data_IF_861250659029
#
_entry.id   IF_861250659029
#
_cell.length_a   1.000
_cell.length_b   1.000
_cell.length_c   1.000
_cell.angle_alpha   90.00
_cell.angle_beta   90.00
_cell.angle_gamma   90.00
#
_symmetry.space_group_name_H-M   'P 1'
#
loop_
_entity.id
_entity.type
_entity.pdbx_description
1 polymer ?
#
# COMPACT_ATOMS: atom_id res chain seq x y z
N UNK A 1 38.10 2.25 29.47
CA UNK A 1 36.34 1.61 28.82
C UNK A 1 35.65 2.00 30.42
N UNK A 2 34.19 2.12 30.37
CA UNK A 2 33.48 2.85 31.01
C UNK A 2 32.81 1.09 31.37
N UNK A 3 32.67 0.15 32.12
CA UNK A 3 32.19 -0.96 32.02
C UNK A 3 30.90 -1.43 31.53
N UNK A 4 30.88 -0.85 30.73
CA UNK A 4 29.21 -1.31 30.18
C UNK A 4 28.19 -2.33 30.74
N UNK A 5 29.12 -3.12 30.79
CA UNK A 5 28.34 -4.98 31.49
C UNK A 5 27.87 -4.35 33.11
N UNK A 6 28.77 -3.59 33.96
CA UNK A 6 28.44 -3.41 34.88
C UNK A 6 27.35 -1.94 35.18
N UNK A 7 27.14 -1.02 34.19
CA UNK A 7 26.17 -0.09 33.36
C UNK A 7 24.54 -0.91 33.34
N UNK A 8 24.81 -1.99 32.83
CA UNK A 8 24.00 -3.17 32.44
C UNK A 8 23.20 -3.77 33.62
N UNK A 9 24.10 -4.56 34.66
CA UNK A 9 23.75 -5.15 35.42
C UNK A 9 22.69 -4.04 36.49
N UNK A 10 23.39 -3.41 36.71
CA UNK A 10 22.46 -2.00 37.54
C UNK A 10 21.11 -1.30 36.83
N UNK A 11 20.67 -1.71 35.84
CA UNK A 11 19.49 -1.53 35.40
C UNK A 11 18.76 -2.71 35.57
N UNK A 12 17.10 -1.86 35.80
CA UNK A 12 16.18 -2.29 36.12
C UNK A 12 15.31 -2.73 34.76
N UNK A 13 14.86 -3.79 34.39
CA UNK A 13 13.77 -4.60 33.00
C UNK A 13 13.20 -3.28 32.81
N UNK A 14 13.23 -3.05 31.74
CA UNK A 14 12.58 -1.95 30.48
C UNK A 14 13.06 -0.56 30.78
N UNK A 15 14.07 -0.48 31.89
CA UNK A 15 14.53 0.95 32.28
C UNK A 15 15.70 1.60 31.81
N UNK A 16 16.09 1.07 30.39
CA UNK A 16 17.58 1.54 30.11
C UNK A 16 17.69 2.55 29.33
N UNK A 17 18.35 3.82 30.32
CA UNK A 17 18.33 5.10 29.83
C UNK A 17 18.73 4.99 28.49
N UNK A 18 18.42 6.52 27.61
CA UNK A 18 18.93 6.69 26.48
C UNK A 18 20.14 6.78 26.13
N UNK A 19 21.42 7.59 27.18
CA UNK A 19 22.98 7.33 26.91
C UNK A 19 23.39 6.32 27.46
N UNK A 20 22.78 4.97 28.02
CA UNK A 20 23.46 3.71 27.73
C UNK A 20 22.68 3.04 27.01
N UNK A 21 21.74 3.00 26.63
CA UNK A 21 21.83 2.59 25.06
C UNK A 21 22.04 2.72 23.98
N UNK A 22 22.25 4.08 23.54
CA UNK A 22 23.31 4.55 22.42
C UNK A 22 24.93 4.02 22.80
N UNK A 23 25.44 4.04 24.21
CA UNK A 23 26.85 3.14 23.89
C UNK A 23 27.03 1.85 23.61
N UNK A 24 26.15 1.00 24.46
CA UNK A 24 25.81 -0.78 23.98
C UNK A 24 25.66 0.05 22.37
N UNK A 25 24.87 0.09 21.61
CA UNK A 25 24.70 -0.10 20.65
C UNK A 25 25.98 0.57 19.25
N UNK A 26 26.79 1.73 20.12
CA UNK A 26 27.61 2.05 19.35
C UNK A 26 28.72 1.14 19.24
N UNK A 27 28.83 0.41 20.62
CA UNK A 27 29.87 -0.95 20.65
C UNK A 27 29.53 -1.64 19.81
N UNK A 28 28.67 -2.28 19.90
CA UNK A 28 28.30 -2.89 19.36
C UNK A 28 28.29 -3.09 17.53
N UNK A 29 28.38 -1.89 16.93
CA UNK A 29 28.42 -1.66 15.28
C UNK A 29 29.60 -0.97 15.49
N UNK A 30 30.56 -0.69 16.25
CA UNK A 30 32.02 -0.86 16.00
C UNK A 30 32.33 -2.62 15.79
N UNK A 31 31.92 -3.13 16.97
CA UNK A 31 32.19 -5.03 16.64
C UNK A 31 32.33 -5.44 15.30
N UNK A 32 30.91 -5.17 14.48
CA UNK A 32 30.09 -5.82 13.72
C UNK A 32 30.93 -5.28 12.45
N UNK A 33 31.23 -3.99 12.53
CA UNK A 33 31.69 -3.22 11.04
C UNK A 33 33.24 -3.01 11.19
N UNK A 34 33.71 -4.19 11.77
CA UNK A 34 35.46 -4.35 11.74
C UNK A 34 36.11 -5.15 10.32
N UNK A 35 35.00 -5.66 9.61
CA UNK A 35 35.48 -6.46 8.44
C UNK A 35 34.68 -5.74 7.25
N UNK A 36 33.56 -5.80 7.70
CA UNK A 36 32.35 -5.57 6.43
C UNK A 36 31.48 -3.66 6.93
N UNK A 37 31.30 -3.28 6.06
CA UNK A 37 29.92 -2.19 6.72
C UNK A 37 28.80 -2.35 6.04
N UNK A 38 28.89 -3.94 5.71
CA UNK A 38 27.44 -4.24 5.45
C UNK A 38 27.27 -5.79 6.37
N UNK A 39 27.05 -6.00 7.62
CA UNK A 39 26.88 -6.90 8.28
C UNK A 39 25.64 -8.18 8.23
N UNK A 40 24.67 -7.08 7.51
CA UNK A 40 23.31 -8.10 6.96
C UNK A 40 22.41 -8.19 8.49
N UNK A 41 22.43 -10.16 8.06
CA UNK A 41 22.00 -11.06 9.17
C UNK A 41 22.34 -10.92 10.60
N UNK A 42 23.83 -10.73 10.66
CA UNK A 42 24.53 -10.13 11.97
C UNK A 42 23.96 -9.18 13.04
N UNK A 43 23.36 -7.76 12.10
CA UNK A 43 22.50 -6.98 13.20
C UNK A 43 21.21 -7.88 13.83
N UNK A 44 20.97 -8.74 13.28
CA UNK A 44 19.47 -9.26 14.31
C UNK A 44 20.38 -10.30 14.92
N UNK A 45 21.58 -10.99 14.42
CA UNK A 45 22.66 -12.04 15.65
C UNK A 45 22.54 -11.66 16.89
N UNK A 46 23.53 -10.25 16.38
CA UNK A 46 23.80 -9.55 17.69
C UNK A 46 22.43 -9.01 18.94
N UNK A 47 21.49 -8.71 18.36
CA UNK A 47 20.34 -8.19 18.87
C UNK A 47 19.71 -9.24 20.13
N UNK A 48 19.57 -10.43 18.87
CA UNK A 48 19.55 -11.74 20.24
C UNK A 48 20.49 -12.61 21.04
N UNK A 49 21.62 -11.87 20.68
CA UNK A 49 22.94 -12.03 21.89
C UNK A 49 22.48 -11.42 22.91
N UNK A 50 22.30 -10.12 22.51
CA UNK A 50 22.48 -8.73 23.32
C UNK A 50 21.37 -8.87 24.80
N UNK A 51 20.14 -9.46 24.14
CA UNK A 51 18.83 -9.75 25.01
C UNK A 51 18.94 -11.30 25.81
N UNK A 52 19.89 -12.02 24.95
CA UNK A 52 20.15 -13.69 25.59
C UNK A 52 21.10 -13.54 26.54
N UNK A 53 21.85 -12.82 26.56
CA UNK A 53 23.26 -12.37 27.67
C UNK A 53 22.82 -11.50 29.12
N UNK A 54 21.58 -10.47 28.68
CA UNK A 54 21.13 -9.09 29.28
C UNK A 54 19.42 -9.46 29.24
N UNK A 55 18.98 -10.24 29.78
CA UNK A 55 17.38 -10.53 29.72
C UNK A 55 17.05 -9.07 30.03
N UNK A 56 17.05 -8.52 31.15
CA UNK A 56 16.75 -7.26 31.54
C UNK A 56 16.72 -5.90 30.33
N UNK A 57 17.30 -6.16 29.01
CA UNK A 57 17.03 -5.29 28.04
C UNK A 57 15.93 -5.97 26.97
N UNK A 58 15.42 -6.91 27.28
CA UNK A 58 14.36 -7.49 26.77
C UNK A 58 13.35 -5.99 26.59
N UNK A 59 12.65 -5.53 25.26
CA UNK A 59 11.52 -5.04 24.36
C UNK A 59 10.35 -5.41 24.67
N UNK A 60 9.29 -4.51 24.49
CA UNK A 60 8.35 -5.35 24.64
C UNK A 60 7.98 -5.87 23.49
N UNK A 61 8.47 -5.86 22.23
CA UNK A 61 7.78 -6.67 20.80
C UNK A 61 8.02 -7.94 21.40
N UNK A 62 7.15 -9.04 20.03
CA UNK A 62 6.89 -10.01 20.50
C UNK A 62 8.60 -10.89 19.93
N UNK A 63 9.14 -10.35 19.56
CA UNK A 63 10.66 -11.12 19.74
C UNK A 63 11.79 -10.61 20.45
N UNK A 64 11.91 -9.63 21.55
CA UNK A 64 12.05 -9.13 22.79
C UNK A 64 13.13 -8.18 22.27
N UNK A 65 13.68 -8.02 20.74
CA UNK A 65 14.41 -7.56 20.69
C UNK A 65 14.74 -6.21 19.19
N UNK A 66 13.23 -6.54 19.05
CA UNK A 66 13.30 -5.71 17.28
C UNK A 66 13.49 -4.05 17.49
N UNK A 67 13.51 -3.62 18.83
CA UNK A 67 13.80 -2.49 19.01
C UNK A 67 15.69 -2.00 18.54
N UNK A 68 16.01 -2.79 19.59
CA UNK A 68 17.29 -3.12 19.43
C UNK A 68 18.20 -3.61 18.14
N UNK A 69 17.59 -4.69 17.40
CA UNK A 69 17.79 -4.77 15.91
C UNK A 69 17.58 -3.43 14.86
N UNK A 70 16.63 -2.56 14.96
CA UNK A 70 16.66 -1.28 14.33
C UNK A 70 17.48 -0.65 14.80
N UNK A 71 18.20 -0.31 16.46
CA UNK A 71 18.68 0.45 16.36
C UNK A 71 20.26 0.39 16.12
N UNK A 72 20.78 -0.59 16.13
CA UNK A 72 21.89 -1.43 15.63
C UNK A 72 21.63 -1.18 14.24
N UNK A 73 21.38 -1.38 13.49
CA UNK A 73 20.88 -1.16 11.61
C UNK A 73 21.11 0.33 11.52
N UNK A 74 19.89 1.42 12.20
CA UNK A 74 20.15 2.62 11.69
C UNK A 74 21.38 3.71 12.62
N UNK A 75 21.67 2.55 13.49
CA UNK A 75 23.55 3.46 13.86
C UNK A 75 24.49 3.32 12.50
N UNK A 76 24.19 1.95 12.48
CA UNK A 76 25.26 1.34 11.05
C UNK A 76 25.09 1.70 9.71
N UNK A 77 23.56 1.85 9.44
CA UNK A 77 23.81 3.11 8.35
C UNK A 77 24.08 4.63 8.45
N UNK A 78 23.92 5.02 9.42
CA UNK A 78 24.15 6.67 9.69
C UNK A 78 25.84 6.68 9.47
N UNK A 79 26.05 5.76 10.19
CA UNK A 79 27.53 5.83 10.09
C UNK A 79 27.90 6.10 8.37
N UNK A 80 27.58 5.00 7.43
CA UNK A 80 27.72 5.12 6.04
C UNK A 80 27.35 5.73 5.62
N UNK A 81 25.87 6.96 5.80
CA UNK A 81 25.52 8.01 5.01
C UNK A 81 26.34 9.18 5.19
N UNK A 82 27.52 9.35 6.71
CA UNK A 82 28.51 10.52 6.61
C UNK A 82 29.64 10.01 6.20
N UNK A 83 29.99 8.63 6.16
CA UNK A 83 31.03 8.00 5.61
C UNK A 83 31.81 8.99 4.34
N UNK A 84 32.97 9.73 4.51
CA UNK A 84 34.08 10.01 3.54
C UNK A 84 33.92 8.80 2.22
N UNK A 85 34.24 9.47 1.09
CA UNK A 85 34.75 8.85 -0.11
C UNK A 85 36.18 8.08 0.27
N UNK A 86 36.40 6.83 -0.07
CA UNK A 86 37.89 5.96 -0.12
C UNK A 86 37.31 4.44 0.80
N UNK A 87 36.16 4.05 0.73
CA UNK A 87 35.63 2.61 1.02
C UNK A 87 34.46 2.33 0.14
N UNK A 88 35.64 1.45 -0.75
CA UNK A 88 35.18 0.81 -2.14
C UNK A 88 34.07 0.22 -1.90
N UNK A 89 33.78 -0.36 -0.58
CA UNK A 89 31.86 -1.62 -0.63
C UNK A 89 31.23 -0.13 -0.30
N UNK A 90 31.38 0.87 0.09
CA UNK A 90 30.28 2.04 0.87
C UNK A 90 30.11 2.61 -0.79
N UNK A 91 31.18 3.26 -1.51
CA UNK A 91 31.27 3.83 -2.74
C UNK A 91 30.43 3.69 -3.84
N UNK A 92 30.96 2.11 -4.06
CA UNK A 92 30.06 1.07 -4.99
C UNK A 92 28.74 1.33 -4.51
N UNK A 93 28.38 1.16 -3.61
CA UNK A 93 26.97 0.99 -2.84
C UNK A 93 26.09 2.64 -3.26
N UNK A 94 26.85 3.14 -2.78
CA UNK A 94 26.39 4.93 -3.06
C UNK A 94 26.17 5.34 -4.25
N UNK A 95 27.31 4.88 -5.05
CA UNK A 95 27.26 5.11 -6.81
C UNK A 95 26.09 4.32 -7.69
N UNK A 96 25.88 2.87 -7.30
CA UNK A 96 24.43 2.06 -7.46
C UNK A 96 23.59 3.20 -7.24
N UNK A 97 22.93 3.07 -5.72
CA UNK A 97 21.95 3.90 -5.27
C UNK A 97 21.76 5.27 -6.07
N UNK A 98 22.56 5.52 -6.83
CA UNK A 98 22.65 7.13 -7.10
C UNK A 98 22.55 7.36 -8.92
N UNK A 99 22.94 5.91 -9.38
CA UNK A 99 22.31 5.76 -10.90
C UNK A 99 20.62 4.78 -10.57
N UNK A 100 20.21 4.15 -9.71
CA UNK A 100 19.41 3.94 -9.76
C UNK A 100 18.41 5.07 -9.29
N UNK A 101 18.73 6.16 -8.57
CA UNK A 101 17.76 6.90 -8.61
C UNK A 101 17.69 8.28 -10.05
N UNK A 102 19.13 8.10 -10.56
CA UNK A 102 18.60 8.72 -11.91
C UNK A 102 17.98 7.96 -12.97
N UNK A 103 18.33 6.65 -12.86
CA UNK A 103 17.78 5.80 -13.56
C UNK A 103 16.15 6.16 -13.56
N UNK A 104 15.55 5.95 -12.76
CA UNK A 104 14.69 6.59 -11.89
C UNK A 104 13.66 7.81 -12.38
N UNK A 105 14.38 8.60 -12.36
CA UNK A 105 14.22 10.47 -12.59
C UNK A 105 14.08 10.41 -14.35
N UNK A 106 14.99 9.64 -14.71
CA UNK A 106 15.18 9.78 -16.45
C UNK A 106 13.74 8.62 -17.37
N UNK A 107 12.94 8.06 -16.10
CA UNK A 107 11.68 7.88 -16.75
C UNK A 107 10.40 8.72 -16.74
N UNK A 108 9.84 8.49 -18.08
CA UNK A 108 8.62 9.30 -18.12
C UNK A 108 7.82 9.10 -16.91
N UNK A 109 7.06 10.62 -16.80
CA UNK A 109 6.03 11.09 -15.57
C UNK A 109 5.28 9.85 -15.55
N UNK A 110 4.60 9.17 -16.69
CA UNK A 110 3.96 8.35 -16.00
C UNK A 110 4.17 6.94 -15.65
N UNK A 111 5.41 6.29 -15.30
CA UNK A 111 6.69 5.58 -14.58
C UNK A 111 7.34 5.90 -13.03
N UNK A 112 6.93 7.07 -13.17
CA UNK A 112 7.39 7.71 -11.85
C UNK A 112 6.53 7.14 -10.45
N UNK A 113 5.25 7.52 -10.71
CA UNK A 113 4.34 7.13 -9.74
C UNK A 113 3.66 5.86 -9.56
N UNK A 114 5.22 4.71 -8.99
CA UNK A 114 5.12 3.82 -8.04
C UNK A 114 4.90 4.52 -6.60
N UNK A 115 3.87 4.67 -6.05
CA UNK A 115 3.66 4.54 -4.99
C UNK A 115 4.25 3.31 -4.06
N UNK A 116 5.09 3.79 -3.40
CA UNK A 116 5.96 2.48 -2.28
C UNK A 116 4.95 1.81 -1.49
N UNK A 117 3.93 2.92 -1.33
CA UNK A 117 2.74 1.98 0.26
C UNK A 117 1.86 2.48 -0.18
N UNK A 118 0.79 1.17 -0.58
CA UNK A 118 -0.59 1.56 -0.74
C UNK A 118 -1.76 1.90 0.14
N UNK A 119 -0.88 3.34 0.88
CA UNK A 119 -2.04 3.62 1.75
C UNK A 119 -2.39 5.10 1.00
N UNK A 120 -3.39 5.88 0.43
CA UNK A 120 -3.87 7.05 0.48
C UNK A 120 -2.83 7.66 -0.61
N UNK A 121 -3.31 7.56 -2.00
CA UNK A 121 -3.09 8.99 -2.91
C UNK A 121 -4.21 10.02 -2.38
N UNK A 122 -3.89 10.60 -1.68
CA UNK A 122 -3.96 12.07 -1.30
C UNK A 122 -3.15 12.88 -2.89
N UNK A 123 -3.99 12.65 -4.21
CA UNK A 123 -3.94 13.56 -5.34
C UNK A 123 -4.05 15.15 -4.72
N UNK A 124 -3.07 15.65 -4.97
CA UNK A 124 -2.98 17.04 -4.77
C UNK A 124 -4.62 17.72 -4.59
N UNK A 125 -4.70 18.40 -4.08
CA UNK A 125 -6.33 19.09 -4.42
C UNK A 125 -6.08 19.94 -5.91
N UNK A 126 -6.99 19.05 -6.39
CA UNK A 126 -7.43 20.00 -8.07
C UNK A 126 -6.66 21.71 -7.86
N UNK A 127 -5.84 22.34 -7.81
CA UNK A 127 -6.20 23.52 -8.02
C UNK A 127 -7.57 24.37 -8.52
N UNK A 128 -8.82 24.84 -7.86
CA UNK A 128 -9.35 25.74 -8.05
C UNK A 128 -9.30 26.49 -9.65
N UNK A 129 -9.02 25.69 -10.19
CA UNK A 129 -8.77 26.38 -12.08
C UNK A 129 -10.03 27.37 -12.09
N UNK A 130 -9.80 28.33 -13.07
CA UNK A 130 -10.77 29.16 -13.20
C UNK A 130 -11.88 28.67 -14.38
N UNK A 131 -13.11 28.25 -13.70
CA UNK A 131 -13.84 27.56 -14.12
C UNK A 131 -15.16 27.29 -13.28
N UNK A 132 -16.19 27.83 -13.59
CA UNK A 132 -17.64 27.80 -13.24
C UNK A 132 -17.89 28.30 -11.47
N UNK A 133 -18.54 29.61 -11.57
CA UNK A 133 -19.08 30.52 -10.37
C UNK A 133 -19.82 29.46 -9.39
N UNK A 134 -19.81 29.37 -8.23
CA UNK A 134 -20.80 28.18 -7.28
C UNK A 134 -21.82 28.24 -7.66
N UNK A 135 -22.82 29.59 -8.47
CA UNK A 135 -24.01 29.33 -8.54
C UNK A 135 -24.01 28.53 -9.86
N UNK A 136 -23.02 28.46 -10.80
CA UNK A 136 -23.58 27.48 -11.93
C UNK A 136 -22.86 26.01 -11.52
N UNK A 137 -22.14 25.30 -10.37
CA UNK A 137 -22.17 24.22 -9.66
C UNK A 137 -23.56 23.99 -9.39
N UNK A 138 -23.71 25.00 -8.77
CA UNK A 138 -25.15 24.25 -8.07
C UNK A 138 -26.25 24.39 -8.95
N UNK A 139 -26.34 24.75 -9.83
CA UNK A 139 -27.69 24.67 -11.09
C UNK A 139 -27.11 23.46 -11.27
N UNK A 140 -25.87 23.07 -11.87
CA UNK A 140 -25.51 21.69 -12.31
C UNK A 140 -25.98 20.71 -11.41
N UNK A 141 -25.82 20.37 -9.92
CA UNK A 141 -26.28 19.83 -9.32
C UNK A 141 -28.00 19.63 -8.91
N UNK A 142 -28.14 21.16 -9.24
CA UNK A 142 -29.84 20.64 -8.82
C UNK A 142 -30.35 19.71 -10.18
N UNK A 143 -29.54 20.41 -11.36
CA UNK A 143 -30.19 19.66 -12.34
C UNK A 143 -29.63 17.94 -12.58
N UNK A 144 -29.00 17.63 -11.96
CA UNK A 144 -28.68 16.56 -11.68
C UNK A 144 -29.43 15.31 -10.52
N UNK A 145 -29.88 16.18 -9.74
CA UNK A 145 -30.89 16.27 -8.94
C UNK A 145 -32.27 15.65 -9.47
N UNK A 146 -32.68 16.89 -9.99
CA UNK A 146 -33.94 16.57 -10.84
C UNK A 146 -34.36 15.41 -11.65
N UNK A 147 -32.71 15.52 -12.97
CA UNK A 147 -32.67 14.61 -13.56
C UNK A 147 -33.35 12.90 -12.88
N UNK A 148 -31.96 12.89 -11.89
CA UNK A 148 -32.41 11.50 -11.51
C UNK A 148 -33.65 11.31 -10.69
N UNK A 149 -34.64 11.67 -10.49
CA UNK A 149 -35.79 12.17 -10.23
C UNK A 149 -36.38 11.33 -10.94
N UNK A 150 -36.26 11.32 -12.49
CA UNK A 150 -37.57 10.64 -13.31
C UNK A 150 -37.63 9.64 -13.06
N UNK A 151 -38.73 8.82 -13.81
CA UNK A 151 -39.03 7.53 -13.51
C UNK A 151 -37.96 7.15 -15.19
N UNK A 152 -37.90 7.84 -16.13
CA UNK A 152 -36.44 7.79 -17.08
C UNK A 152 -35.70 8.77 -16.85
N UNK A 153 -34.52 8.70 -16.99
CA UNK A 153 -33.78 9.73 -16.93
C UNK A 153 -32.51 10.04 -17.65
N UNK A 154 -32.60 11.35 -18.23
CA UNK A 154 -31.37 11.52 -19.01
C UNK A 154 -29.88 11.05 -19.13
N UNK A 155 -29.21 9.99 -18.90
CA UNK A 155 -28.12 9.29 -18.64
C UNK A 155 -26.53 10.52 -19.28
N UNK A 156 -27.04 10.71 -20.39
CA UNK A 156 -26.33 11.65 -21.03
C UNK A 156 -26.47 13.50 -20.08
N UNK A 157 -27.63 13.79 -19.49
CA UNK A 157 -27.44 14.73 -18.84
C UNK A 157 -26.78 15.01 -17.71
N UNK A 158 -26.93 13.70 -17.19
CA UNK A 158 -26.21 13.43 -15.57
C UNK A 158 -25.11 13.61 -15.86
N UNK A 159 -23.97 12.57 -17.12
CA UNK A 159 -22.76 12.55 -17.29
C UNK A 159 -22.61 13.78 -17.29
N UNK A 160 -23.11 14.85 -18.19
CA UNK A 160 -22.15 16.36 -18.51
C UNK A 160 -22.28 17.02 -17.37
N UNK A 161 -23.32 16.78 -16.57
CA UNK A 161 -23.72 17.50 -15.06
C UNK A 161 -22.23 17.48 -14.27
N UNK A 162 -21.90 15.90 -14.05
CA UNK A 162 -20.99 15.28 -13.50
C UNK A 162 -19.79 15.82 -14.22
N UNK A 163 -19.69 15.54 -14.94
CA UNK A 163 -18.17 15.97 -15.90
C UNK A 163 -18.03 17.60 -15.63
N UNK A 164 -19.15 18.49 -16.02
CA UNK A 164 -18.58 19.92 -15.60
C UNK A 164 -18.62 20.55 -13.65
N UNK A 165 -19.22 19.70 -12.86
CA UNK A 165 -19.26 19.68 -11.34
C UNK A 165 -17.96 18.78 -11.20
N UNK A 166 -17.32 18.32 -11.99
CA UNK A 166 -16.11 17.26 -11.03
C UNK A 166 -14.99 18.12 -10.60
N UNK A 167 -14.27 19.30 -11.00
CA UNK A 167 -13.35 19.92 -10.00
C UNK A 167 -13.60 20.43 -8.69
N UNK A 168 -14.71 21.68 -8.93
CA UNK A 168 -15.51 21.49 -7.76
C UNK A 168 -15.84 20.26 -6.81
N UNK A 169 -16.48 19.67 -7.17
CA UNK A 169 -16.74 18.36 -6.46
C UNK A 169 -15.76 17.20 -5.71
N UNK A 170 -14.69 17.18 -6.16
CA UNK A 170 -13.29 17.12 -6.36
C UNK A 170 -12.37 18.12 -5.14
N UNK A 171 -12.20 18.90 -5.17
CA UNK A 171 -12.10 20.29 -4.10
C UNK A 171 -12.94 19.80 -3.05
N UNK A 172 -14.12 19.63 -3.38
CA UNK A 172 -15.24 19.27 -1.80
C UNK A 172 -15.22 17.75 -1.16
N UNK A 173 -14.55 16.90 -1.82
CA UNK A 173 -14.74 15.56 -1.56
C UNK A 173 -13.13 15.40 -0.89
N UNK A 174 -11.97 16.19 -0.97
CA UNK A 174 -10.80 16.27 -0.32
C UNK A 174 -11.22 17.27 1.35
N UNK A 175 -12.15 17.82 1.21
CA UNK A 175 -12.68 18.11 2.88
C UNK A 175 -12.40 16.94 3.82
N UNK A 176 -12.29 17.81 5.10
CA UNK A 176 -12.29 16.15 6.22
C UNK A 176 -13.70 16.17 6.17
N UNK A 177 -13.74 15.06 6.70
CA UNK A 177 -15.21 14.31 7.46
C UNK A 177 -16.65 14.04 6.96
N UNK A 178 -16.62 13.75 5.72
CA UNK A 178 -17.55 13.57 4.60
C UNK A 178 -17.98 12.40 4.44
N UNK A 179 -19.73 11.91 5.02
CA UNK A 179 -19.90 10.23 4.80
C UNK A 179 -20.26 10.20 3.30
N UNK A 180 -20.56 8.82 3.47
CA UNK A 180 -20.96 8.61 1.87
C UNK A 180 -22.41 8.93 2.08
N UNK A 181 -22.92 9.27 2.76
CA UNK A 181 -24.81 9.60 2.70
C UNK A 181 -24.63 11.46 2.43
N UNK A 182 -23.39 12.31 2.89
CA UNK A 182 -23.67 13.45 2.44
C UNK A 182 -23.36 13.58 0.87
N UNK A 183 -22.36 12.47 0.37
CA UNK A 183 -21.58 12.49 -0.83
C UNK A 183 -22.61 12.41 -1.68
N UNK A 184 -23.53 11.36 -1.42
CA UNK A 184 -24.57 10.76 -2.35
C UNK A 184 -25.86 11.58 -2.38
N UNK A 185 -26.03 12.32 -1.09
CA UNK A 185 -27.21 13.06 -0.96
C UNK A 185 -26.91 14.50 -2.06
N UNK A 186 -25.79 14.78 -2.15
CA UNK A 186 -25.49 16.07 -3.01
C UNK A 186 -25.42 15.52 -4.40
N UNK A 187 -24.68 14.25 -4.72
CA UNK A 187 -23.94 13.84 -6.06
C UNK A 187 -24.79 12.23 -5.91
N UNK A 188 -26.12 12.17 -6.21
CA UNK A 188 -26.65 11.09 -6.30
C UNK A 188 -26.18 10.27 -7.21
N UNK A 189 -25.70 10.48 -8.22
CA UNK A 189 -25.18 9.76 -9.38
C UNK A 189 -23.85 9.09 -8.35
N UNK A 190 -23.23 9.20 -8.05
CA UNK A 190 -22.08 8.60 -7.14
C UNK A 190 -22.27 7.68 -6.46
N UNK A 191 -24.12 7.38 -6.62
CA UNK A 191 -23.99 5.79 -5.54
C UNK A 191 -24.20 4.37 -6.50
N UNK A 192 -24.01 4.85 -8.03
CA UNK A 192 -24.12 4.23 -9.19
C UNK A 192 -22.74 3.56 -9.22
N UNK A 193 -22.38 2.13 -9.77
CA UNK A 193 -21.39 1.55 -9.92
C UNK A 193 -20.84 2.39 -11.37
N UNK A 194 -21.48 2.62 -12.27
CA UNK A 194 -20.63 3.37 -13.69
C UNK A 194 -20.51 4.82 -13.08
N UNK A 195 -21.13 5.40 -12.10
CA UNK A 195 -20.49 6.82 -11.96
C UNK A 195 -18.99 6.97 -10.61
N UNK A 196 -19.00 5.94 -10.35
CA UNK A 196 -17.92 5.74 -9.71
C UNK A 196 -17.01 5.08 -10.52
N UNK A 197 -17.00 4.29 -11.69
CA UNK A 197 -15.90 4.07 -13.04
C UNK A 197 -15.55 5.32 -13.56
N UNK A 198 -16.99 6.26 -14.24
CA UNK A 198 -16.50 7.71 -14.62
C UNK A 198 -15.18 8.62 -13.95
N UNK A 199 -16.09 8.46 -12.23
CA UNK A 199 -15.20 9.42 -11.52
C UNK A 199 -13.29 9.06 -11.05
N UNK A 200 -13.55 7.56 -11.48
CA UNK A 200 -12.11 7.23 -11.84
C UNK A 200 -11.35 7.61 -12.90
N UNK A 201 -12.53 7.50 -14.41
CA UNK A 201 -11.86 8.20 -15.55
C UNK A 201 -11.63 9.09 -15.83
N UNK A 202 -12.67 10.02 -14.99
CA UNK A 202 -11.92 11.53 -14.64
C UNK A 202 -10.40 11.79 -14.14
N UNK A 203 -10.05 11.56 -13.03
CA UNK A 203 -9.36 11.37 -12.20
C UNK A 203 -8.04 10.46 -12.98
N UNK A 204 -7.87 9.50 -13.41
CA UNK A 204 -7.03 8.99 -13.63
C UNK A 204 -6.32 9.10 -15.70
N UNK A 205 -7.90 9.58 -15.90
CA UNK A 205 -7.51 9.56 -17.60
C UNK A 205 -7.60 7.74 -18.20
N UNK A 206 -7.98 6.70 -17.06
CA UNK A 206 -7.73 5.65 -17.63
C UNK A 206 -9.13 5.33 -17.84
N UNK A 207 -9.32 4.10 -18.54
CA UNK A 207 -10.99 3.12 -18.20
C UNK A 207 -10.45 2.35 -17.30
N UNK A 208 -11.22 1.89 -15.92
CA UNK A 208 -11.14 1.54 -15.30
C UNK A 208 -11.20 -0.61 -15.49
N UNK A 209 -12.17 -0.52 -16.12
CA UNK A 209 -12.88 -1.54 -16.85
C UNK A 209 -12.00 -2.40 -17.65
N UNK A 210 -11.91 -1.55 -18.58
CA UNK A 210 -10.45 -1.76 -19.27
C UNK A 210 -9.33 -2.07 -19.47
N UNK A 211 -8.53 -1.66 -18.08
CA UNK A 211 -7.12 -1.86 -17.94
C UNK A 211 -7.14 -2.83 -16.67
N UNK A 212 -8.52 -3.58 -16.07
CA UNK A 212 -8.85 -4.02 -15.11
C UNK A 212 -8.75 -5.67 -16.20
N UNK A 213 -9.39 -5.95 -17.44
CA UNK A 213 -9.33 -6.83 -18.15
C UNK A 213 -8.22 -6.97 -18.64
N UNK A 214 -7.49 -6.16 -19.43
CA UNK A 214 -6.29 -6.33 -19.95
C UNK A 214 -5.23 -6.73 -18.56
N UNK A 215 -5.33 -6.59 -17.08
CA UNK A 215 -4.73 -6.67 -15.98
C UNK A 215 -4.81 -8.40 -16.19
N UNK A 216 -6.02 -8.60 -16.38
CA UNK A 216 -6.07 -10.04 -15.88
C UNK A 216 -5.83 -11.03 -17.03
N UNK A 217 -6.07 -10.33 -18.40
CA UNK A 217 -5.83 -11.45 -19.69
C UNK A 217 -4.63 -11.28 -19.09
N UNK A 218 -3.69 -10.75 -18.90
CA UNK A 218 -2.11 -10.77 -19.00
C UNK A 218 -1.66 -11.46 -17.60
N UNK A 219 -1.91 -11.23 -17.07
CA UNK A 219 -1.57 -11.92 -15.34
C UNK A 219 -1.84 -13.05 -14.97
N UNK A 220 -2.86 -13.54 -15.60
CA UNK A 220 -3.80 -14.43 -14.57
C UNK A 220 -3.19 -15.87 -14.62
N UNK A 221 -2.89 -16.51 -15.72
CA UNK A 221 -2.05 -17.83 -15.54
C UNK A 221 -0.76 -17.54 -14.70
N UNK A 222 -0.07 -16.38 -14.70
CA UNK A 222 1.16 -16.03 -13.42
C UNK A 222 0.50 -16.11 -12.17
N UNK A 223 -0.67 -15.24 -12.09
CA UNK A 223 -0.93 -15.23 -10.73
C UNK A 223 -1.20 -17.31 -10.50
N UNK A 224 -1.92 -17.72 -11.12
CA UNK A 224 -2.40 -19.00 -10.42
C UNK A 224 -1.18 -20.01 -10.22
N UNK A 225 -0.39 -19.80 -11.17
CA UNK A 225 1.14 -20.43 -10.48
C UNK A 225 1.73 -19.97 -9.00
N UNK A 226 1.08 -18.70 -8.65
CA UNK A 226 1.91 -18.03 -7.78
C UNK A 226 0.51 -18.59 -6.61
N UNK A 227 -0.71 -18.67 -7.07
CA UNK A 227 -1.67 -19.22 -6.08
C UNK A 227 -1.17 -20.56 -5.57
N UNK A 228 -0.61 -21.57 -6.29
CA UNK A 228 -0.67 -22.87 -6.06
C UNK A 228 0.82 -23.20 -5.25
N UNK A 229 2.19 -21.89 -5.21
CA UNK A 229 2.96 -21.94 -4.52
C UNK A 229 2.79 -21.74 -3.01
N UNK A 230 1.49 -21.01 -2.29
CA UNK A 230 0.87 -20.44 -1.45
C UNK A 230 0.29 -21.47 -0.63
N UNK A 231 0.33 -22.32 0.61
CA UNK A 231 -0.60 -23.62 1.37
C UNK A 231 -1.73 -22.56 1.63
N UNK A 232 -2.08 -21.32 1.65
CA UNK A 232 -3.31 -20.33 1.93
C UNK A 232 -4.11 -20.41 0.81
N UNK A 233 -3.87 -20.35 -0.71
CA UNK A 233 -4.48 -20.22 -1.46
C UNK A 233 -4.64 -21.67 -2.45
N UNK A 234 -3.49 -22.51 -2.22
CA UNK A 234 -3.48 -23.69 -2.96
C UNK A 234 -4.50 -24.85 -3.10
N UNK A 235 -5.14 -24.97 -2.47
CA UNK A 235 -6.42 -25.65 -2.49
C UNK A 235 -7.22 -24.80 -3.28
N UNK A 236 -7.58 -23.70 -3.19
CA UNK A 236 -8.92 -22.74 -3.90
C UNK A 236 -8.69 -22.84 -5.35
N UNK A 237 -7.07 -22.69 -5.45
CA UNK A 237 -6.41 -22.49 -6.64
C UNK A 237 -6.65 -23.31 -7.59
N UNK A 238 -6.62 -24.57 -7.31
CA UNK A 238 -7.23 -26.28 -7.59
C UNK A 238 -8.22 -26.33 -8.67
N UNK A 239 -8.95 -26.12 -7.26
CA UNK A 239 -10.45 -25.92 -7.15
C UNK A 239 -11.08 -24.90 -8.47
N UNK A 240 -10.56 -24.10 -8.80
CA UNK A 240 -10.92 -23.33 -9.37
C UNK A 240 -10.18 -23.49 -11.38
N UNK A 241 -9.08 -23.57 -11.32
CA UNK A 241 -8.64 -24.51 -12.50
C UNK A 241 -9.82 -25.59 -12.59
N UNK A 242 -10.19 -26.48 -11.95
CA UNK A 242 -10.79 -27.81 -12.37
C UNK A 242 -11.91 -27.36 -13.04
N UNK A 243 -12.90 -26.14 -12.07
CA UNK A 243 -14.03 -25.98 -12.53
C UNK A 243 -14.13 -25.26 -13.83
N UNK A 244 -12.73 -25.01 -14.19
CA UNK A 244 -12.50 -23.58 -15.62
C UNK A 244 -12.48 -24.44 -16.01
N UNK A 245 -11.73 -25.61 -16.39
CA UNK A 245 -11.56 -26.74 -17.55
C UNK A 245 -12.68 -27.54 -17.61
N UNK A 246 -13.78 -27.58 -16.70
CA UNK A 246 -15.43 -28.37 -16.68
C UNK A 246 -16.37 -27.13 -17.67
N UNK A 247 -16.15 -26.15 -17.52
CA UNK A 247 -16.67 -24.76 -18.31
C UNK A 247 -15.75 -24.12 -19.14
N UNK A 248 -16.10 -24.86 -20.11
CA UNK A 248 -15.01 -23.85 -21.61
C UNK A 248 -15.59 -22.68 -21.67
N UNK A 249 -17.20 -22.52 -21.93
CA UNK A 249 -17.86 -21.49 -22.26
C UNK A 249 -17.61 -20.01 -21.11
N UNK A 250 -17.00 -20.64 -19.84
CA UNK A 250 -17.22 -18.99 -18.41
C UNK A 250 -15.70 -19.40 -17.92
N UNK A 251 -15.28 -20.52 -18.73
CA UNK A 251 -13.95 -20.68 -17.34
C UNK A 251 -12.94 -19.50 -17.73
N UNK A 252 -12.49 -18.56 -18.76
CA UNK A 252 -12.21 -17.30 -18.44
C UNK A 252 -12.36 -16.42 -17.88
N UNK A 253 -13.82 -16.05 -17.34
CA UNK A 253 -14.40 -15.43 -16.37
C UNK A 253 -14.36 -16.28 -15.03
N UNK A 254 -14.40 -17.38 -15.10
CA UNK A 254 -14.05 -18.20 -13.54
C UNK A 254 -13.13 -18.08 -13.35
N UNK A 255 -11.88 -18.07 -14.30
CA UNK A 255 -9.97 -17.56 -13.84
C UNK A 255 -10.33 -16.33 -13.13
N UNK A 256 -10.75 -15.41 -13.91
CA UNK A 256 -10.44 -13.97 -13.88
C UNK A 256 -10.82 -13.41 -12.62
N UNK A 257 -12.45 -14.03 -12.06
CA UNK A 257 -13.01 -13.68 -10.79
C UNK A 257 -11.74 -14.54 -9.41
N UNK A 258 -11.66 -15.83 -10.13
CA UNK A 258 -10.83 -16.69 -9.20
C UNK A 258 -9.53 -15.74 -8.84
N UNK A 259 -8.99 -14.91 -9.63
CA UNK A 259 -7.35 -14.41 -9.89
C UNK A 259 -7.84 -13.30 -8.66
N UNK A 260 -8.79 -12.66 -8.95
CA UNK A 260 -9.11 -11.43 -8.11
C UNK A 260 -9.72 -11.92 -6.34
N UNK A 261 -10.14 -12.94 -6.16
CA UNK A 261 -10.65 -13.70 -5.01
C UNK A 261 -9.58 -13.66 -4.64
N UNK A 262 -8.37 -14.48 -5.09
CA UNK A 262 -7.13 -14.93 -4.45
C UNK A 262 -5.88 -13.82 -4.03
N UNK A 263 -5.55 -13.18 -4.98
CA UNK A 263 -4.89 -12.17 -4.82
C UNK A 263 -4.35 -11.44 -3.41
N UNK A 264 -5.49 -11.33 -2.77
CA UNK A 264 -4.79 -11.05 -1.24
C UNK A 264 -4.31 -12.12 -0.28
N UNK A 265 -4.08 -13.31 -0.76
CA UNK A 265 -3.54 -14.47 0.01
C UNK A 265 -1.98 -14.08 -0.47
N UNK A 266 -1.63 -13.50 -1.80
CA UNK A 266 -0.24 -13.38 -2.16
C UNK A 266 -0.05 -11.73 -1.36
N UNK A 267 -0.90 -10.97 -0.94
CA UNK A 267 -0.69 -9.73 0.21
C UNK A 267 -0.09 -10.41 1.35
N UNK A 268 -0.78 -11.24 1.59
CA UNK A 268 -0.99 -11.78 3.26
C UNK A 268 -2.14 -10.98 3.91
N UNK A 269 -2.76 -10.70 2.78
CA UNK A 269 -4.60 -9.99 3.32
C UNK A 269 -5.42 -11.19 3.45
N UNK A 270 -6.68 -11.24 4.41
CA UNK A 270 -7.76 -11.86 3.81
C UNK A 270 -8.33 -11.51 2.45
N UNK A 271 -9.07 -12.72 1.66
CA UNK A 271 -10.02 -12.21 0.63
C UNK A 271 -11.19 -11.87 1.22
N UNK A 272 -11.49 -12.34 1.86
CA UNK A 272 -13.29 -12.35 2.64
C UNK A 272 -13.36 -10.88 2.82
N UNK A 273 -12.44 -9.60 3.24
CA UNK A 273 -12.75 -8.40 3.14
C UNK A 273 -13.00 -7.44 1.51
N UNK A 274 -12.27 -8.57 0.40
CA UNK A 274 -13.25 -7.36 -0.60
C UNK A 274 -13.90 -7.77 -1.65
N UNK A 275 -14.15 -9.37 -1.11
CA UNK A 275 -15.28 -9.60 -2.03
C UNK A 275 -15.90 -10.12 -1.03
N UNK A 276 -17.32 -9.74 -0.64
CA UNK A 276 -18.67 -9.96 -0.20
C UNK A 276 -18.88 -11.41 -0.62
N UNK A 277 -18.68 -12.65 0.46
CA UNK A 277 -19.34 -13.34 0.29
C UNK A 277 -20.76 -13.45 0.01
N UNK A 278 -21.82 -13.41 -1.61
CA UNK A 278 -23.21 -13.63 -1.67
C UNK A 278 -22.72 -14.71 -0.72
N UNK A 279 -23.46 -14.89 0.39
CA UNK A 279 -24.31 -16.24 1.23
C UNK A 279 -25.83 -15.87 -0.26
N UNK A 280 -26.19 -17.06 -0.74
CA UNK A 280 -27.23 -17.27 -0.76
C UNK A 280 -28.28 -17.44 -0.22
N UNK A 281 -28.92 -16.37 -0.02
CA UNK A 281 -30.25 -16.42 1.17
C UNK A 281 -30.74 -17.94 0.17
N UNK A 282 -30.93 -18.69 1.22
CA UNK A 282 -31.53 -19.95 0.87
C UNK A 282 -33.74 -19.45 1.09
N UNK A 283 -33.88 -20.12 -0.25
CA UNK A 283 -35.48 -19.59 0.01
C UNK A 283 -36.06 -19.85 1.22
N UNK A 284 -36.79 -19.19 2.01
CA UNK A 284 -37.60 -19.31 2.82
C UNK A 284 -38.67 -20.45 3.04
N UNK A 285 -38.58 -21.84 3.06
CA UNK A 285 -39.69 -22.35 3.35
C UNK A 285 -41.30 -22.00 3.95
#
# INVERSE_FOLDING_TARGET
PVNICQEIVGTKEGQVSGTLRAKIVKQIVSALCVNTMYPCEHYLSAAKDLVSRYPQLKDKSRTHCASWHASIKHRARNIRRRMPAGVNEVDTRKAQAKAHRERRAALPCNQQCRPKNAVRNVFPAASRGTGEDEASVQGQVDLMKKEMKKTVWDQKKVQDAMNRTYKARRAWLNTENLTVAVVTDRYPALARAQEIQQEFRRQTGRDAQEGLAAFLERSTKALYELFRMKSSSKQKAKQILEAAENCPEEGKTLLANGALTLLPCLLKERSNNLVPCHRSRAPST
#
